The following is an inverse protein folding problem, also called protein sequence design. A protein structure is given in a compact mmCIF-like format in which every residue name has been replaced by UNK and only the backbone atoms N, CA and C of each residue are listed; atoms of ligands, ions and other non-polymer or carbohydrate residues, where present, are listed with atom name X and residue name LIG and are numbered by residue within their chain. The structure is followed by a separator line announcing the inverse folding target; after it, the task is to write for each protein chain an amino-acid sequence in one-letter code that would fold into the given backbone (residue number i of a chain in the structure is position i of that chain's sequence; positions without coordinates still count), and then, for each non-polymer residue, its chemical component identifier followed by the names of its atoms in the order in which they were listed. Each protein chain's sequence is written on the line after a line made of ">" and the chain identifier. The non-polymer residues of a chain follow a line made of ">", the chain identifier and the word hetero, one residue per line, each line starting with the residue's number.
data_IF_673936301966
#
_entry.id   IF_673936301966
#
_cell.length_a   1.000
_cell.length_b   1.000
_cell.length_c   1.000
_cell.angle_alpha   90.00
_cell.angle_beta   90.00
_cell.angle_gamma   90.00
#
_symmetry.space_group_name_H-M   'P 1'
#
loop_
_entity.id
_entity.type
_entity.pdbx_description
1 polymer ?
#
# COMPACT_ATOMS: atom_id res chain seq x y z
N UNK A 1 -17.48 -19.84 0.22
CA UNK A 1 -16.35 -19.33 1.21
C UNK A 1 -16.18 -17.54 1.47
N UNK A 2 -17.35 -17.05 1.49
CA UNK A 2 -16.58 -15.60 1.81
C UNK A 2 -15.38 -15.06 2.33
N UNK A 3 -14.25 -14.89 1.79
CA UNK A 3 -12.64 -14.62 2.24
C UNK A 3 -12.61 -13.66 2.39
N UNK A 4 -13.48 -12.71 2.69
CA UNK A 4 -13.10 -11.25 3.27
C UNK A 4 -12.58 -11.34 5.01
N UNK A 5 -11.42 -11.67 5.19
CA UNK A 5 -10.92 -12.18 6.27
C UNK A 5 -9.99 -10.48 6.67
N UNK A 6 -11.09 -9.41 7.39
CA UNK A 6 -10.70 -8.47 7.94
C UNK A 6 -11.40 -8.45 9.29
N UNK A 7 -10.41 -7.74 9.98
CA UNK A 7 -10.72 -7.53 11.24
C UNK A 7 -11.36 -5.70 11.09
N UNK A 8 -12.49 -5.36 11.96
CA UNK A 8 -12.47 -3.77 11.89
C UNK A 8 -11.76 -3.12 13.10
N UNK A 9 -10.91 -2.00 13.14
CA UNK A 9 -11.11 -1.03 14.37
C UNK A 9 -11.35 0.07 14.20
N UNK A 10 -11.92 0.71 14.73
CA UNK A 10 -12.61 2.15 15.22
C UNK A 10 -11.61 3.33 15.97
N UNK A 11 -11.53 4.25 15.42
CA UNK A 11 -10.86 4.87 16.33
C UNK A 11 -11.48 6.43 15.54
N UNK A 12 -12.46 6.97 16.66
CA UNK A 12 -13.31 8.28 16.59
C UNK A 12 -14.00 8.04 15.26
N UNK A 13 -14.36 8.56 14.57
CA UNK A 13 -15.16 8.57 13.48
C UNK A 13 -14.47 7.94 12.37
N UNK A 14 -13.06 7.78 12.01
CA UNK A 14 -12.50 6.63 11.35
C UNK A 14 -12.87 4.80 11.58
N UNK A 15 -12.97 4.48 10.26
CA UNK A 15 -13.05 2.67 10.12
C UNK A 15 -11.56 2.30 9.55
N UNK A 16 -10.99 1.72 10.27
CA UNK A 16 -10.10 0.70 9.40
C UNK A 16 -9.75 -0.86 9.39
N UNK A 17 -9.98 -1.49 8.36
CA UNK A 17 -10.25 -2.69 7.99
C UNK A 17 -9.32 -3.22 7.86
N UNK A 18 -8.73 -4.02 8.99
CA UNK A 18 -7.15 -4.97 8.86
C UNK A 18 -6.92 -5.77 8.48
N UNK A 19 -6.64 -6.17 7.24
CA UNK A 19 -6.41 -7.82 6.70
C UNK A 19 -4.58 -8.82 7.24
N UNK A 20 -4.84 -9.59 7.02
CA UNK A 20 -3.79 -10.14 7.47
C UNK A 20 -3.51 -9.98 8.88
N UNK A 21 -4.08 -9.93 9.73
CA UNK A 21 -3.83 -10.08 11.28
C UNK A 21 -3.89 -11.56 11.81
N UNK A 22 -3.38 -11.69 12.73
CA UNK A 22 -2.90 -13.04 13.35
C UNK A 22 -3.69 -14.15 13.31
N UNK A 23 -5.03 -14.35 14.04
CA UNK A 23 -6.28 -14.51 13.64
C UNK A 23 -6.85 -15.19 12.21
N UNK A 24 -6.37 -14.52 11.37
CA UNK A 24 -6.49 -14.57 9.56
C UNK A 24 -5.46 -14.47 8.95
N UNK A 25 -3.89 -15.33 9.78
CA UNK A 25 -2.81 -14.89 8.39
C UNK A 25 -3.12 -15.53 7.48
N UNK A 26 -3.06 -14.84 5.72
CA UNK A 26 -2.67 -15.86 4.93
C UNK A 26 -0.99 -16.81 5.13
N UNK A 27 -1.83 -18.16 5.24
CA UNK A 27 -0.71 -19.11 5.31
C UNK A 27 -0.04 -19.20 3.99
N UNK A 28 1.09 -18.62 4.44
CA UNK A 28 2.58 -18.44 3.68
C UNK A 28 2.80 -19.63 4.06
N UNK A 29 4.14 -20.21 3.44
CA UNK A 29 4.68 -21.52 3.37
C UNK A 29 5.44 -21.16 4.86
N UNK A 30 6.45 -22.45 5.12
CA UNK A 30 6.70 -22.62 6.05
C UNK A 30 7.74 -21.65 6.80
N UNK A 31 8.33 -20.91 6.01
CA UNK A 31 9.62 -19.78 6.57
C UNK A 31 8.80 -18.56 6.92
N UNK A 32 8.53 -18.37 8.24
CA UNK A 32 8.13 -17.68 8.96
C UNK A 32 8.83 -15.93 8.71
N UNK A 33 8.88 -15.64 7.61
CA UNK A 33 9.70 -14.40 7.15
C UNK A 33 8.44 -13.29 7.58
N UNK A 34 8.77 -12.13 8.43
CA UNK A 34 7.67 -11.46 9.37
C UNK A 34 7.14 -10.17 8.40
N UNK A 35 7.32 -10.05 7.28
CA UNK A 35 6.93 -8.99 5.96
C UNK A 35 5.68 -9.61 5.30
N UNK A 36 5.88 -11.25 5.50
CA UNK A 36 4.89 -11.86 5.22
C UNK A 36 3.48 -11.96 5.79
N UNK A 37 3.60 -11.64 7.03
CA UNK A 37 2.79 -11.70 8.47
C UNK A 37 2.85 -10.26 8.80
N UNK A 38 2.93 -9.07 8.07
CA UNK A 38 2.32 -7.67 7.59
C UNK A 38 0.78 -7.77 7.99
N UNK A 39 0.49 -6.85 9.00
CA UNK A 39 -0.61 -5.87 9.18
C UNK A 39 -0.91 -4.91 7.89
N UNK A 40 -1.87 -4.86 6.85
CA UNK A 40 -2.77 -4.20 6.04
C UNK A 40 -3.39 -3.42 6.84
N UNK A 41 -3.86 -2.41 5.74
CA UNK A 41 -5.04 -1.81 6.60
C UNK A 41 -5.86 -0.87 5.28
N UNK A 42 -6.84 -0.87 5.40
CA UNK A 42 -7.72 -0.10 4.71
C UNK A 42 -8.69 0.47 5.22
N UNK A 43 -8.76 2.04 4.89
CA UNK A 43 -10.16 3.16 5.80
C UNK A 43 -10.48 3.90 4.27
N UNK A 44 -11.95 4.12 4.63
CA UNK A 44 -12.05 5.51 3.76
C UNK A 44 -12.31 6.87 4.05
N UNK A 45 -12.20 7.49 3.53
CA UNK A 45 -12.42 9.23 4.15
C UNK A 45 -12.52 10.03 2.73
N UNK A 46 -14.15 11.02 3.23
CA UNK A 46 -14.54 11.63 1.91
C UNK A 46 -14.69 10.80 0.64
N UNK A 47 -15.49 9.75 1.07
CA UNK A 47 -15.76 8.67 -0.27
C UNK A 47 -14.53 7.58 -1.09
N UNK A 48 -13.60 8.23 -0.72
CA UNK A 48 -11.81 8.18 -1.27
C UNK A 48 -11.38 6.65 0.02
N UNK A 49 -10.52 5.78 -1.01
CA UNK A 49 -10.27 4.30 -0.27
C UNK A 49 -8.88 4.74 -0.45
N UNK A 50 -8.56 4.72 1.08
CA UNK A 50 -6.74 4.59 1.08
C UNK A 50 -6.29 3.12 1.36
N UNK A 51 -5.15 2.60 1.13
CA UNK A 51 -4.97 1.41 1.16
C UNK A 51 -3.45 1.64 2.00
N UNK A 52 -2.88 1.03 3.19
CA UNK A 52 -1.57 1.07 3.74
C UNK A 52 -0.77 -0.88 3.42
N UNK A 53 -0.20 -0.70 2.97
CA UNK A 53 0.12 -2.15 2.55
C UNK A 53 1.00 -2.49 3.49
N UNK A 54 1.68 -1.69 4.35
CA UNK A 54 3.20 -2.03 5.18
C UNK A 54 4.23 -2.58 4.08
N UNK A 55 4.86 -3.64 4.72
CA UNK A 55 5.83 -4.49 3.95
C UNK A 55 5.48 -5.75 3.58
N UNK A 56 4.54 -6.10 3.57
CA UNK A 56 3.61 -7.39 2.96
C UNK A 56 4.24 -7.95 1.24
N UNK A 57 4.42 -9.16 1.57
CA UNK A 57 5.01 -9.44 0.05
C UNK A 57 4.50 -10.46 -0.49
N UNK A 58 5.20 -10.65 -1.69
CA UNK A 58 4.92 -11.56 -2.65
C UNK A 58 6.42 -12.18 -2.62
N UNK A 59 6.57 -13.97 -2.24
CA UNK A 59 7.95 -13.93 -2.02
C UNK A 59 7.86 -15.35 -2.75
N UNK A 60 8.76 -15.40 -4.05
CA UNK A 60 8.74 -16.36 -5.05
C UNK A 60 9.46 -17.75 -3.67
N UNK A 61 9.92 -16.78 -3.33
CA UNK A 61 11.30 -18.22 -2.47
C UNK A 61 10.28 -19.33 -1.32
N UNK A 62 9.26 -18.22 -1.09
CA UNK A 62 8.57 -19.13 -0.05
C UNK A 62 7.13 -19.33 -0.85
N UNK A 63 6.93 -19.39 -1.91
CA UNK A 63 5.90 -19.93 -2.47
C UNK A 63 4.33 -18.48 -1.90
N UNK A 64 5.02 -17.58 -1.85
CA UNK A 64 4.01 -16.75 -0.73
C UNK A 64 3.54 -15.33 -1.55
N UNK A 65 2.19 -15.17 -2.00
CA UNK A 65 1.40 -14.55 -2.70
C UNK A 65 0.53 -13.46 -1.75
N UNK A 66 1.04 -13.24 -0.55
CA UNK A 66 0.03 -12.46 0.32
C UNK A 66 -0.21 -10.87 -0.27
N UNK A 67 0.30 -10.12 -0.76
CA UNK A 67 0.04 -9.31 -0.98
C UNK A 67 -0.65 -9.38 -2.48
N UNK A 68 -0.71 -10.29 -3.18
CA UNK A 68 -1.82 -10.34 -4.64
C UNK A 68 -3.18 -11.08 -3.43
N UNK A 69 -3.02 -11.90 -2.61
CA UNK A 69 -4.31 -11.92 -2.08
C UNK A 69 -5.06 -10.62 -0.80
N UNK A 70 -4.12 -9.76 -0.49
CA UNK A 70 -4.71 -8.63 0.11
C UNK A 70 -5.32 -8.07 -0.86
N UNK A 71 -4.35 -7.85 -1.91
CA UNK A 71 -5.34 -7.05 -3.35
C UNK A 71 -6.74 -7.35 -3.18
N UNK A 72 -6.76 -8.47 -3.63
CA UNK A 72 -7.91 -9.22 -4.29
C UNK A 72 -9.16 -8.60 -3.15
N UNK A 73 -8.69 -8.92 -1.84
CA UNK A 73 -9.60 -8.31 -0.55
C UNK A 73 -10.08 -7.25 -0.83
N UNK A 74 -9.17 -6.31 -0.68
CA UNK A 74 -8.91 -4.82 -1.12
C UNK A 74 -9.57 -4.20 -2.02
N UNK A 75 -9.69 -4.90 -3.24
CA UNK A 75 -10.33 -3.99 -4.61
C UNK A 75 -9.35 -2.85 -4.48
N UNK A 76 -10.31 -2.06 -5.45
CA UNK A 76 -9.70 -0.86 -6.54
C UNK A 76 -9.63 0.09 -5.25
N UNK A 77 -8.63 0.64 -5.52
CA UNK A 77 -8.52 2.13 -4.07
C UNK A 77 -8.33 3.52 -5.04
N UNK A 78 -8.02 4.56 -3.94
CA UNK A 78 -7.19 5.55 -4.44
C UNK A 78 -6.13 6.24 -3.86
N UNK A 79 -6.28 6.20 -2.87
CA UNK A 79 -4.40 6.18 -2.67
C UNK A 79 -3.92 4.99 -2.02
N UNK A 80 -2.57 4.72 -2.04
CA UNK A 80 -1.85 3.94 -1.86
C UNK A 80 -0.11 3.93 -1.29
N UNK A 81 -0.15 3.65 0.20
CA UNK A 81 0.91 3.51 0.90
C UNK A 81 1.52 2.32 0.56
N UNK A 82 2.92 2.34 -0.89
CA UNK A 82 3.20 1.13 -1.70
C UNK A 82 3.89 0.39 -0.63
N UNK A 83 3.87 -0.90 -0.80
CA UNK A 83 4.27 -2.68 -0.33
C UNK A 83 5.78 -2.10 -0.07
N UNK A 84 6.56 -2.62 1.32
CA UNK A 84 7.72 -2.44 1.50
C UNK A 84 8.59 -1.43 0.58
N UNK A 85 8.34 -0.45 0.86
CA UNK A 85 9.18 0.55 0.68
C UNK A 85 9.78 1.01 -1.02
N UNK A 86 9.05 0.21 -1.93
CA UNK A 86 8.68 0.09 -3.65
C UNK A 86 10.04 -1.07 -3.86
N UNK A 87 10.42 -2.14 -2.25
CA UNK A 87 11.51 -3.03 -2.56
C UNK A 87 10.91 -4.24 -3.59
N UNK A 88 12.10 -4.42 -4.55
CA UNK A 88 11.67 -5.77 -5.51
C UNK A 88 11.32 -7.09 -4.29
N UNK A 89 10.64 -8.02 -4.53
CA UNK A 89 9.81 -8.29 -5.66
C UNK A 89 8.66 -7.83 -5.80
N UNK A 90 8.12 -7.16 -4.59
CA UNK A 90 7.01 -6.67 -4.15
C UNK A 90 5.65 -5.29 -5.06
N UNK A 91 5.00 -4.97 -5.16
CA UNK A 91 4.04 -4.18 -5.83
C UNK A 91 4.32 -4.62 -7.18
N UNK A 92 3.77 -6.16 -7.31
CA UNK A 92 3.05 -6.75 -8.25
C UNK A 92 2.71 -6.56 -9.08
N UNK A 93 2.82 -6.95 -10.70
CA UNK A 93 1.83 -5.89 -11.78
C UNK A 93 -0.01 -7.01 -11.10
N UNK A 94 0.20 -7.68 -10.85
CA UNK A 94 -1.14 -8.39 -10.02
C UNK A 94 -2.19 -7.64 -9.47
N UNK A 95 -0.81 -7.61 -7.97
CA UNK A 95 -1.99 -6.03 -7.11
C UNK A 95 -2.16 -4.70 -7.65
N UNK A 96 -1.05 -4.13 -8.21
CA UNK A 96 -1.21 -3.20 -9.03
C UNK A 96 -2.04 -2.45 -9.97
N UNK A 97 -2.47 -3.91 -10.86
CA UNK A 97 -3.81 -4.05 -11.80
C UNK A 97 -5.02 -3.89 -10.89
N UNK A 98 -5.40 -4.67 -10.16
CA UNK A 98 -6.23 -4.61 -9.18
C UNK A 98 -6.38 -3.35 -7.89
N UNK A 99 -5.40 -3.15 -7.36
CA UNK A 99 -5.62 -2.17 -6.58
C UNK A 99 -5.89 -0.89 -7.14
N UNK A 100 -5.18 -0.40 -8.51
CA UNK A 100 -5.43 0.34 -9.27
C UNK A 100 -5.12 2.04 -8.66
N UNK A 101 -4.35 2.64 -7.86
CA UNK A 101 -4.19 3.67 -7.40
C UNK A 101 -4.49 5.15 -8.47
N UNK A 102 -4.80 5.92 -8.09
CA UNK A 102 -4.72 6.83 -8.29
C UNK A 102 -3.39 7.86 -8.07
N UNK A 103 -2.99 7.70 -6.44
CA UNK A 103 -1.85 7.91 -6.12
C UNK A 103 -1.22 7.78 -5.15
N UNK A 104 -0.07 7.50 -4.78
CA UNK A 104 0.97 6.85 -4.18
C UNK A 104 2.28 7.43 -3.26
N UNK A 105 2.50 6.60 -2.10
CA UNK A 105 3.52 7.40 -1.14
C UNK A 105 4.57 5.86 -1.24
N UNK A 106 5.70 6.51 -1.59
CA UNK A 106 6.89 5.55 -0.85
C UNK A 106 7.70 6.35 0.23
N UNK A 107 7.58 5.17 1.54
CA UNK A 107 8.38 5.48 2.31
C UNK A 107 10.14 5.46 2.07
N UNK A 108 10.59 5.76 0.84
CA UNK A 108 11.94 5.39 0.44
C UNK A 108 12.33 6.68 -0.39
N UNK A 109 13.82 6.53 -0.93
CA UNK A 109 14.64 7.32 -1.64
C UNK A 109 13.81 7.07 -3.47
N UNK A 110 13.57 8.24 -4.11
CA UNK A 110 13.89 8.00 -5.50
C UNK A 110 14.79 7.38 -6.08
N UNK A 111 15.39 6.56 -6.95
CA UNK A 111 16.26 5.92 -7.68
C UNK A 111 17.19 4.78 -7.02
N UNK A 112 16.73 4.49 -5.51
CA UNK A 112 17.56 3.16 -5.10
C UNK A 112 17.26 2.04 -5.77
N UNK A 113 18.77 1.87 -6.39
CA UNK A 113 19.01 0.12 -7.53
C UNK A 113 17.70 -0.71 -7.40
N UNK A 114 17.17 -1.11 -6.19
CA UNK A 114 16.53 -2.09 -5.74
C UNK A 114 14.91 -1.56 -5.99
N UNK A 115 14.76 -0.60 -6.22
CA UNK A 115 13.56 0.36 -5.98
C UNK A 115 12.80 -0.07 -7.52
N UNK A 116 13.75 0.29 -8.56
CA UNK A 116 13.24 0.45 -9.53
C UNK A 116 12.27 -0.08 -10.39
N UNK A 117 12.48 -1.48 -10.69
CA UNK A 117 11.29 -2.56 -11.18
C UNK A 117 9.86 -2.33 -10.11
N UNK A 118 10.16 -2.03 -8.98
CA UNK A 118 8.74 -2.04 -8.21
C UNK A 118 8.23 -0.58 -8.87
N UNK A 119 9.16 0.45 -8.72
CA UNK A 119 8.37 1.47 -9.18
C UNK A 119 7.50 2.06 -10.14
N UNK A 120 8.38 1.29 -11.27
CA UNK A 120 8.05 0.84 -13.10
C UNK A 120 6.81 0.00 -12.94
N UNK A 121 6.50 -0.95 -11.42
CA UNK A 121 5.20 -1.77 -11.96
C UNK A 121 3.91 -0.77 -11.57
N UNK A 122 4.14 0.11 -10.72
CA UNK A 122 3.79 0.89 -10.12
C UNK A 122 3.09 1.85 -11.11
N UNK A 123 3.62 2.23 -11.88
CA UNK A 123 4.03 3.16 -13.06
C UNK A 123 2.54 3.23 -13.94
N UNK A 124 3.59 1.36 -14.39
CA UNK A 124 2.79 0.75 -15.65
C UNK A 124 1.83 0.12 -15.39
N UNK A 125 1.56 0.31 -14.16
CA UNK A 125 0.38 -1.47 -14.06
C UNK A 125 -0.63 -0.44 -13.25
N UNK A 126 -0.74 0.83 -13.22
CA UNK A 126 -1.37 1.67 -12.34
C UNK A 126 -2.30 3.34 -12.52
N UNK A 127 -3.24 4.11 -12.64
CA UNK A 127 -3.40 5.21 -12.46
C UNK A 127 -2.14 5.90 -11.82
N UNK A 128 -1.50 5.76 -10.89
CA UNK A 128 -0.22 6.70 -10.56
C UNK A 128 0.62 7.17 -11.64
N UNK A 129 1.43 8.00 -11.64
CA UNK A 129 2.19 9.02 -12.57
C UNK A 129 3.29 9.38 -11.73
N UNK A 130 4.59 10.18 -12.18
CA UNK A 130 5.55 10.66 -11.40
C UNK A 130 5.19 11.94 -10.61
N UNK A 131 4.09 12.28 -10.99
CA UNK A 131 3.53 13.56 -10.56
C UNK A 131 2.50 13.00 -9.08
N UNK A 132 2.25 11.96 -8.84
CA UNK A 132 1.43 11.33 -7.88
C UNK A 132 1.77 10.51 -7.03
N UNK A 133 3.06 10.05 -7.68
CA UNK A 133 4.12 9.26 -6.66
C UNK A 133 5.21 10.19 -5.85
N UNK A 134 4.74 10.20 -4.61
CA UNK A 134 5.85 10.61 -3.34
C UNK A 134 6.79 10.12 -2.66
N UNK A 135 7.70 10.66 -2.62
CA UNK A 135 8.86 9.90 -1.51
C UNK A 135 9.24 10.47 -0.68
N UNK A 136 9.26 9.80 0.14
CA UNK A 136 9.63 10.74 2.04
C UNK A 136 11.01 10.82 2.52
N UNK A 137 11.74 10.04 1.60
CA UNK A 137 13.27 11.14 1.34
C UNK A 137 13.18 12.41 1.08
N UNK A 138 12.22 13.12 0.43
CA UNK A 138 12.19 14.54 -0.31
C UNK A 138 11.41 15.46 0.65
N UNK A 139 11.07 14.63 1.61
CA UNK A 139 10.66 15.42 3.30
C UNK A 139 9.76 15.07 3.29
N UNK A 140 8.93 15.52 4.60
CA UNK A 140 7.52 15.30 4.99
C UNK A 140 6.41 15.38 3.71
N UNK A 141 5.74 14.27 3.75
CA UNK A 141 4.58 14.31 3.12
C UNK A 141 3.31 14.52 3.48
N UNK A 142 2.65 15.18 3.15
CA UNK A 142 1.12 15.56 3.75
C UNK A 142 0.10 15.36 2.77
N UNK A 143 -0.86 14.58 2.89
CA UNK A 143 -2.03 13.67 2.21
C UNK A 143 -3.28 14.56 2.88
N UNK A 144 -3.60 15.84 2.52
CA UNK A 144 -5.19 16.22 2.84
C UNK A 144 -6.53 15.83 1.60
N UNK A 145 -7.02 15.08 1.99
CA UNK A 145 -8.73 14.58 1.56
C UNK A 145 -9.83 15.87 1.88
N UNK A 146 -10.24 16.25 1.19
CA UNK A 146 -11.12 17.58 1.31
C UNK A 146 -12.39 16.98 1.01
N UNK A 147 -13.21 17.41 1.75
CA UNK A 147 -14.82 16.98 1.83
C UNK A 147 -15.81 16.69 0.52
N UNK A 148 -15.04 17.33 -0.65
CA UNK A 148 -14.90 17.03 -1.74
C UNK A 148 -14.54 15.82 -2.61
N UNK A 149 -13.63 15.34 -1.68
CA UNK A 149 -12.87 13.88 -1.68
C UNK A 149 -11.44 13.91 -2.45
N UNK A 150 -11.31 15.19 -3.02
CA UNK A 150 -9.95 15.69 -3.67
C UNK A 150 -8.93 15.89 -2.85
N UNK A 151 -7.94 15.14 -3.65
CA UNK A 151 -6.23 14.85 -3.15
C UNK A 151 -5.56 16.22 -3.02
N UNK A 152 -5.13 16.40 -2.31
CA UNK A 152 -3.90 17.76 -2.42
C UNK A 152 -2.60 17.24 -1.40
N UNK A 153 -1.34 17.18 -2.04
CA UNK A 153 -0.15 16.84 -1.69
C UNK A 153 0.80 17.77 -1.66
N UNK A 154 0.60 18.42 0.38
CA UNK A 154 1.82 19.44 0.18
C UNK A 154 3.54 18.77 0.53
N UNK A 155 3.70 19.37 0.60
CA UNK A 155 5.58 18.93 1.09
C UNK A 155 6.00 19.85 1.94
N UNK A 156 6.70 19.20 3.10
CA UNK A 156 7.54 20.35 3.82
C UNK A 156 8.56 20.20 3.66
N UNK A 157 9.44 21.07 3.38
CA UNK A 157 10.84 21.19 2.91
C UNK A 157 11.67 20.23 4.28
N UNK A 158 12.70 19.93 3.95
CA UNK A 158 13.53 19.09 5.02
C UNK A 158 13.77 19.64 6.56
N UNK A 159 13.21 20.99 6.67
CA UNK A 159 13.66 21.81 7.48
C UNK A 159 12.35 22.24 8.07
N UNK A 160 10.88 21.30 7.50
CA UNK A 160 9.75 21.54 8.14
C UNK A 160 8.99 23.25 8.41
N UNK A 161 9.64 23.83 7.16
CA UNK A 161 8.96 25.18 6.50
C UNK A 161 8.00 25.06 5.65
#
# INVERSE_FOLDING_TARGET
>A
VSNSKYQTLKCGDFTFKLYNTPDRLIKAGKDNKENVNSVTALTKIHGKKLYFAADIVNDGYVNCNAENIAAKAVGKIDFYKVAHHLYSPNNSVTAMKILNPSSAVATTQKGYGKNIDARDRVLNNSRVTDKTLRYTADGTVILTIGVDGNFTFNKLGADGV
#
